data_IF_226563522541
#
_entry.id   IF_226563522541
#
_cell.length_a   1.000
_cell.length_b   1.000
_cell.length_c   1.000
_cell.angle_alpha   90.00
_cell.angle_beta   90.00
_cell.angle_gamma   90.00
#
_symmetry.space_group_name_H-M   'P 1'
#
loop_
_entity.id
_entity.type
_entity.pdbx_description
1 polymer ?
#
# COMPACT_ATOMS: atom_id res chain seq x y z
N UNK A 1 -37.95 13.05 -58.51
CA UNK A 1 -37.18 13.18 -57.06
C UNK A 1 -37.12 14.54 -56.97
N UNK A 2 -37.45 15.14 -55.76
CA UNK A 2 -37.29 16.01 -55.76
C UNK A 2 -35.66 16.99 -54.92
N UNK A 3 -35.87 18.13 -55.41
CA UNK A 3 -34.15 18.93 -55.63
C UNK A 3 -33.86 19.37 -54.36
N UNK A 4 -32.45 18.67 -53.65
CA UNK A 4 -32.14 18.67 -52.80
C UNK A 4 -31.73 19.74 -52.37
N UNK A 5 -32.10 20.86 -51.22
CA UNK A 5 -31.89 22.17 -50.97
C UNK A 5 -31.05 22.42 -49.84
N UNK A 6 -31.03 21.19 -49.18
CA UNK A 6 -30.20 21.14 -47.85
C UNK A 6 -29.21 19.97 -47.82
N UNK A 7 -28.04 20.26 -46.68
CA UNK A 7 -27.42 19.16 -46.50
C UNK A 7 -28.21 17.86 -45.72
N UNK A 8 -29.17 18.49 -45.14
CA UNK A 8 -29.84 17.36 -44.03
C UNK A 8 -30.38 16.62 -44.71
N UNK A 9 -30.94 16.87 -46.16
CA UNK A 9 -31.95 16.27 -47.03
C UNK A 9 -30.78 15.42 -47.80
N UNK A 10 -29.46 15.10 -48.11
CA UNK A 10 -28.84 14.58 -48.86
C UNK A 10 -29.40 12.95 -48.34
N UNK A 11 -29.11 11.87 -49.52
CA UNK A 11 -29.20 10.57 -49.13
C UNK A 11 -27.71 9.72 -49.36
N UNK A 12 -27.72 8.56 -48.22
CA UNK A 12 -26.38 8.20 -48.43
C UNK A 12 -26.62 7.36 -49.90
N UNK A 13 -27.84 7.21 -50.43
CA UNK A 13 -27.79 5.99 -51.68
C UNK A 13 -27.86 7.61 -52.93
N UNK A 14 -26.96 7.85 -53.86
CA UNK A 14 -26.97 8.13 -54.58
C UNK A 14 -28.17 8.29 -55.78
N UNK A 15 -28.93 7.12 -55.98
CA UNK A 15 -30.41 7.45 -57.05
C UNK A 15 -31.45 7.89 -55.81
N UNK A 16 -30.82 8.24 -54.52
CA UNK A 16 -32.49 9.26 -53.78
C UNK A 16 -31.50 10.78 -54.01
N UNK A 17 -30.84 10.89 -54.22
CA UNK A 17 -30.37 12.84 -54.43
C UNK A 17 -31.09 13.09 -55.71
N UNK A 18 -31.52 14.33 -56.17
CA UNK A 18 -32.16 14.65 -57.24
C UNK A 18 -31.96 16.01 -57.17
N UNK A 19 -31.94 16.87 -58.56
CA UNK A 19 -33.09 15.99 -59.92
C UNK A 19 -32.72 14.76 -60.66
N UNK A 20 -33.19 14.04 -61.07
CA UNK A 20 -32.89 12.46 -62.06
C UNK A 20 -33.47 13.54 -63.15
N UNK A 21 -31.98 14.15 -64.00
CA UNK A 21 -31.60 14.57 -65.14
C UNK A 21 -32.38 14.14 -66.06
N UNK A 22 -33.29 15.02 -66.69
CA UNK A 22 -33.91 14.77 -67.67
C UNK A 22 -33.48 14.94 -69.14
N UNK A 23 -31.91 15.19 -69.50
CA UNK A 23 -31.60 15.81 -70.76
C UNK A 23 -30.13 15.92 -70.38
N UNK A 24 -29.50 15.54 -71.70
CA UNK A 24 -28.05 15.12 -71.83
C UNK A 24 -27.05 16.94 -71.39
N UNK A 25 -26.14 16.61 -70.85
CA UNK A 25 -24.98 15.73 -70.69
C UNK A 25 -25.02 14.91 -69.19
N UNK A 26 -25.67 13.91 -68.73
CA UNK A 26 -26.31 13.25 -67.53
C UNK A 26 -24.66 13.38 -66.59
N UNK A 27 -23.68 13.28 -67.12
CA UNK A 27 -22.42 13.26 -66.02
C UNK A 27 -22.21 14.08 -65.56
N UNK A 28 -23.12 15.12 -65.35
CA UNK A 28 -22.76 16.54 -64.14
C UNK A 28 -23.32 16.14 -63.18
N UNK A 29 -25.01 15.45 -63.18
CA UNK A 29 -26.11 15.69 -62.44
C UNK A 29 -25.58 14.37 -62.09
N UNK A 30 -25.00 13.25 -62.93
CA UNK A 30 -24.51 12.16 -61.90
C UNK A 30 -23.74 12.38 -60.93
N UNK A 31 -22.43 13.20 -61.26
CA UNK A 31 -21.37 13.23 -60.16
C UNK A 31 -21.90 14.15 -59.57
N UNK A 32 -22.92 15.04 -59.44
CA UNK A 32 -23.23 15.17 -58.52
C UNK A 32 -24.18 14.86 -57.63
N UNK A 33 -25.03 13.54 -57.73
CA UNK A 33 -25.67 12.88 -57.08
C UNK A 33 -24.64 11.63 -56.32
N UNK A 34 -23.74 11.55 -56.75
CA UNK A 34 -22.36 10.53 -56.33
C UNK A 34 -21.86 11.52 -54.61
N UNK A 35 -21.55 13.24 -55.20
CA UNK A 35 -20.98 13.88 -54.37
C UNK A 35 -22.53 14.02 -53.22
N UNK A 36 -23.38 14.41 -53.38
CA UNK A 36 -24.30 14.61 -52.43
C UNK A 36 -24.57 13.07 -51.58
N UNK A 37 -24.23 12.18 -52.03
CA UNK A 37 -23.86 11.06 -51.45
C UNK A 37 -23.10 10.81 -50.61
N UNK A 38 -21.55 11.03 -51.08
CA UNK A 38 -20.78 11.04 -50.34
C UNK A 38 -20.59 12.03 -48.78
N UNK A 39 -21.31 13.21 -49.09
CA UNK A 39 -21.49 14.23 -48.10
C UNK A 39 -22.27 13.63 -47.14
N UNK A 40 -23.85 12.92 -47.57
CA UNK A 40 -24.59 12.38 -46.75
C UNK A 40 -23.27 11.15 -45.92
N UNK A 41 -22.82 10.51 -46.38
CA UNK A 41 -22.26 9.12 -45.86
C UNK A 41 -21.51 10.41 -44.79
N UNK A 42 -20.25 10.80 -45.07
CA UNK A 42 -19.40 11.66 -44.33
C UNK A 42 -20.51 12.57 -43.14
N UNK A 43 -21.79 12.61 -43.42
CA UNK A 43 -22.17 13.47 -42.20
C UNK A 43 -23.14 12.31 -41.43
N UNK A 44 -22.96 11.27 -41.93
CA UNK A 44 -23.96 9.91 -40.97
C UNK A 44 -22.44 9.26 -40.41
N UNK A 45 -21.38 9.67 -40.60
CA UNK A 45 -19.93 9.41 -39.90
C UNK A 45 -19.43 7.78 -40.13
N UNK A 46 -20.10 7.75 -42.06
CA UNK A 46 -19.20 6.82 -42.68
C UNK A 46 -17.94 6.86 -42.68
N UNK A 47 -17.38 8.06 -42.31
CA UNK A 47 -15.72 8.30 -42.53
C UNK A 47 -14.92 7.47 -41.37
N UNK A 48 -15.51 7.09 -40.34
CA UNK A 48 -15.01 6.20 -39.25
C UNK A 48 -15.77 4.83 -39.44
N UNK A 49 -14.85 3.96 -39.23
CA UNK A 49 -14.35 2.68 -39.25
C UNK A 49 -15.15 2.07 -38.43
N UNK A 50 -16.05 1.22 -38.82
CA UNK A 50 -17.19 0.24 -37.71
C UNK A 50 -16.28 -0.24 -36.74
N UNK A 51 -16.81 -0.71 -35.06
CA UNK A 51 -15.87 -0.99 -34.37
C UNK A 51 -14.38 -0.13 -34.01
N UNK A 52 -14.47 1.25 -34.29
CA UNK A 52 -14.05 2.59 -33.34
C UNK A 52 -14.83 2.86 -32.25
N UNK A 53 -14.32 3.07 -31.15
CA UNK A 53 -14.55 3.30 -29.64
C UNK A 53 -14.09 4.92 -29.80
N UNK A 54 -14.97 5.37 -29.05
CA UNK A 54 -15.11 7.06 -28.94
C UNK A 54 -15.49 7.32 -27.45
N UNK A 55 -15.05 8.50 -26.92
CA UNK A 55 -15.56 9.01 -26.00
C UNK A 55 -16.05 10.38 -25.95
N UNK A 56 -17.69 10.67 -25.26
CA UNK A 56 -17.87 11.79 -25.80
C UNK A 56 -18.70 12.26 -24.08
N UNK A 57 -18.86 13.47 -24.26
CA UNK A 57 -19.56 14.25 -22.86
C UNK A 57 -20.96 14.27 -23.05
N UNK A 58 -21.38 12.93 -23.60
CA UNK A 58 -22.85 13.21 -23.09
C UNK A 58 -23.56 11.85 -23.32
N UNK A 59 -24.60 11.19 -22.38
CA UNK A 59 -25.24 10.73 -22.03
C UNK A 59 -25.59 9.73 -23.38
N UNK A 60 -26.31 10.92 -24.27
CA UNK A 60 -27.04 10.20 -25.52
C UNK A 60 -25.81 9.76 -26.25
N UNK A 61 -26.11 8.35 -27.16
CA UNK A 61 -25.19 8.14 -28.16
C UNK A 61 -25.17 9.50 -30.10
N UNK A 62 -23.82 9.61 -29.60
CA UNK A 62 -23.91 10.08 -31.36
C UNK A 62 -23.99 9.55 -32.64
N UNK A 63 -24.76 9.97 -33.48
CA UNK A 63 -25.23 9.30 -34.73
C UNK A 63 -24.56 8.36 -35.18
N UNK A 64 -24.93 7.27 -35.32
CA UNK A 64 -23.63 6.27 -35.68
C UNK A 64 -23.43 5.36 -34.92
N UNK A 65 -23.27 5.76 -34.03
CA UNK A 65 -22.79 4.87 -32.45
C UNK A 65 -23.87 4.25 -31.52
N UNK A 66 -23.39 3.37 -30.86
CA UNK A 66 -24.22 2.56 -29.68
C UNK A 66 -23.17 2.85 -28.59
N UNK A 67 -23.75 2.76 -27.45
CA UNK A 67 -23.30 2.93 -26.05
C UNK A 67 -22.85 1.93 -25.60
N UNK A 68 -21.53 1.61 -24.82
CA UNK A 68 -20.43 0.17 -24.50
C UNK A 68 -20.81 -0.19 -23.04
N UNK A 69 -21.86 -0.27 -22.74
CA UNK A 69 -23.03 -0.77 -21.47
C UNK A 69 -23.08 -2.00 -21.39
N UNK A 70 -22.97 -2.90 -21.80
CA UNK A 70 -23.31 -4.25 -22.23
C UNK A 70 -24.40 -4.45 -22.72
N UNK A 71 -25.17 -3.55 -23.26
CA UNK A 71 -26.43 -4.20 -23.75
C UNK A 71 -26.46 -5.47 -24.95
N UNK A 72 -27.35 -5.58 -25.35
CA UNK A 72 -27.46 -6.77 -26.27
C UNK A 72 -28.11 -5.83 -27.23
N UNK A 73 -27.76 -6.30 -28.25
CA UNK A 73 -28.17 -5.44 -30.08
C UNK A 73 -28.87 -6.81 -31.18
N UNK A 74 -29.07 -6.53 -32.36
CA UNK A 74 -29.93 -7.23 -33.10
C UNK A 74 -28.90 -7.08 -34.28
N UNK A 75 -28.17 -8.55 -34.96
CA UNK A 75 -27.56 -8.98 -35.88
C UNK A 75 -28.08 -8.25 -36.78
N UNK A 76 -29.40 -8.32 -37.02
CA UNK A 76 -29.82 -7.68 -38.35
C UNK A 76 -30.06 -6.33 -38.52
N UNK A 77 -30.34 -5.52 -37.64
CA UNK A 77 -30.28 -4.47 -37.57
C UNK A 77 -28.87 -3.42 -37.30
N UNK A 78 -27.83 -4.18 -36.85
CA UNK A 78 -26.04 -3.87 -36.66
C UNK A 78 -25.34 -4.87 -37.52
N UNK A 79 -25.45 -5.15 -38.68
CA UNK A 79 -24.47 -6.36 -39.43
C UNK A 79 -23.21 -6.01 -39.77
N UNK A 80 -22.64 -4.80 -39.51
CA UNK A 80 -21.51 -4.56 -39.83
C UNK A 80 -20.83 -4.54 -38.74
N UNK A 81 -21.44 -4.39 -37.41
CA UNK A 81 -20.81 -4.36 -36.41
C UNK A 81 -20.94 -5.57 -35.86
N UNK A 82 -21.77 -6.19 -36.54
CA UNK A 82 -21.64 -7.76 -35.93
C UNK A 82 -20.42 -8.64 -36.32
N UNK A 83 -20.30 -8.20 -37.89
CA UNK A 83 -19.05 -8.56 -38.70
C UNK A 83 -17.80 -8.15 -37.77
N UNK A 84 -17.97 -7.22 -37.67
CA UNK A 84 -16.83 -6.79 -37.36
C UNK A 84 -16.60 -7.51 -35.62
N UNK A 85 -17.77 -7.56 -34.80
CA UNK A 85 -17.41 -8.15 -33.36
C UNK A 85 -17.17 -9.72 -33.66
N UNK A 86 -17.50 -10.42 -35.07
CA UNK A 86 -17.23 -11.78 -35.21
C UNK A 86 -15.95 -11.64 -35.17
N UNK A 87 -15.31 -11.14 -36.52
CA UNK A 87 -14.06 -11.17 -36.92
C UNK A 87 -12.77 -10.80 -36.11
N UNK A 88 -13.35 -9.83 -34.86
CA UNK A 88 -12.39 -8.83 -33.93
C UNK A 88 -11.22 -9.66 -32.98
N UNK A 89 -11.43 -11.15 -32.84
CA UNK A 89 -10.93 -11.73 -31.95
C UNK A 89 -11.03 -11.25 -30.35
N UNK A 90 -12.07 -10.41 -30.02
CA UNK A 90 -12.34 -10.48 -28.69
C UNK A 90 -14.20 -10.43 -29.00
N UNK A 91 -14.35 -11.54 -28.60
CA UNK A 91 -15.90 -12.20 -28.75
C UNK A 91 -15.52 -13.07 -27.79
N UNK A 92 -16.57 -13.63 -26.82
CA UNK A 92 -16.77 -14.71 -26.23
C UNK A 92 -18.15 -15.41 -26.08
N UNK A 93 -18.52 -15.98 -25.33
CA UNK A 93 -19.78 -16.70 -25.32
C UNK A 93 -20.70 -16.02 -24.49
N UNK A 94 -21.52 -15.52 -23.87
CA UNK A 94 -22.61 -15.13 -22.88
C UNK A 94 -22.32 -15.31 -21.52
N UNK A 95 -21.92 -17.03 -21.55
CA UNK A 95 -21.59 -17.47 -20.39
C UNK A 95 -20.49 -17.05 -19.87
N UNK A 96 -19.65 -17.29 -20.55
CA UNK A 96 -18.18 -16.70 -20.21
C UNK A 96 -17.97 -15.01 -19.43
N UNK A 97 -19.18 -14.18 -20.53
CA UNK A 97 -18.86 -13.36 -20.37
C UNK A 97 -19.90 -12.18 -19.23
N UNK A 98 -20.88 -12.88 -18.84
CA UNK A 98 -21.78 -12.59 -17.59
C UNK A 98 -20.53 -13.58 -16.17
N UNK A 99 -19.62 -14.34 -16.82
CA UNK A 99 -18.81 -14.31 -15.00
C UNK A 99 -18.47 -13.80 -14.62
N UNK A 100 -18.07 -12.03 -15.53
CA UNK A 100 -17.71 -10.96 -14.77
C UNK A 100 -16.19 -10.31 -15.24
N UNK A 101 -15.38 -11.35 -15.89
CA UNK A 101 -14.15 -11.44 -16.24
C UNK A 101 -13.95 -11.07 -17.33
N UNK A 102 -14.62 -10.92 -18.53
CA UNK A 102 -14.51 -10.66 -19.77
C UNK A 102 -15.55 -9.98 -20.46
N UNK A 103 -16.13 -9.09 -19.54
CA UNK A 103 -17.26 -8.07 -20.05
C UNK A 103 -16.97 -6.68 -21.40
N UNK A 104 -15.61 -6.83 -20.93
CA UNK A 104 -14.37 -6.15 -22.20
C UNK A 104 -14.36 -6.36 -23.36
N UNK A 105 -15.42 -8.08 -23.87
CA UNK A 105 -15.06 -8.57 -24.90
C UNK A 105 -16.88 -8.06 -25.61
N UNK A 106 -16.78 -8.58 -26.38
CA UNK A 106 -18.13 -9.08 -27.48
C UNK A 106 -18.73 -10.07 -26.42
N UNK A 107 -20.22 -10.66 -27.01
CA UNK A 107 -20.58 -11.78 -26.37
C UNK A 107 -21.46 -12.23 -27.91
N UNK A 108 -21.53 -13.53 -27.90
CA UNK A 108 -22.25 -13.99 -28.88
C UNK A 108 -23.65 -14.21 -28.38
N UNK A 109 -24.42 -13.20 -27.40
CA UNK A 109 -25.59 -13.07 -27.21
C UNK A 109 -26.21 -14.68 -26.97
N UNK A 110 -27.37 -14.74 -28.14
CA UNK A 110 -28.47 -15.75 -27.70
C UNK A 110 -27.92 -16.88 -28.91
N UNK A 111 -26.29 -16.41 -29.89
CA UNK A 111 -26.03 -17.10 -30.16
C UNK A 111 -26.46 -17.15 -31.69
N UNK A 112 -27.65 -16.66 -32.07
CA UNK A 112 -28.30 -16.39 -33.22
C UNK A 112 -28.99 -15.34 -33.91
N UNK A 113 -29.69 -14.18 -32.73
CA UNK A 113 -30.64 -13.49 -33.37
C UNK A 113 -29.76 -12.06 -33.09
N UNK A 114 -28.83 -12.18 -31.60
CA UNK A 114 -28.18 -10.79 -31.09
C UNK A 114 -26.55 -11.02 -30.45
N UNK A 115 -26.38 -10.24 -30.09
CA UNK A 115 -24.87 -9.83 -29.65
C UNK A 115 -24.70 -8.77 -28.64
N UNK A 116 -23.58 -9.16 -27.78
CA UNK A 116 -23.56 -8.14 -26.24
C UNK A 116 -22.52 -7.49 -26.71
N UNK A 117 -22.73 -5.96 -26.67
CA UNK A 117 -21.14 -4.97 -26.69
C UNK A 117 -21.00 -4.75 -25.26
N UNK A 118 -19.47 -4.97 -25.54
CA UNK A 118 -18.34 -4.88 -24.08
C UNK A 118 -19.07 -3.68 -23.38
N UNK A 119 -18.72 -4.23 -22.12
CA UNK A 119 -19.04 -2.87 -21.01
C UNK A 119 -18.09 -2.10 -20.11
N UNK A 120 -17.93 -1.11 -20.76
CA UNK A 120 -16.63 -0.07 -20.08
C UNK A 120 -16.71 1.08 -18.74
N UNK A 121 -17.95 0.67 -18.62
CA UNK A 121 -18.69 1.50 -17.41
C UNK A 121 -17.93 1.39 -16.25
N UNK A 122 -17.15 2.19 -15.73
CA UNK A 122 -16.50 2.04 -14.31
C UNK A 122 -15.19 1.92 -14.43
N UNK A 123 -14.36 1.65 -15.72
CA UNK A 123 -13.15 0.87 -16.21
C UNK A 123 -12.12 2.11 -16.53
N UNK A 124 -11.03 1.94 -15.96
CA UNK A 124 -9.72 2.16 -16.69
C UNK A 124 -9.40 1.54 -17.66
N UNK A 125 -9.27 1.76 -19.23
CA UNK A 125 -8.71 0.98 -20.22
C UNK A 125 -7.04 1.36 -20.21
N UNK A 126 -6.62 -0.04 -20.40
CA UNK A 126 -4.94 -0.06 -20.71
C UNK A 126 -5.20 -0.39 -21.85
N UNK A 127 -4.11 -0.48 -22.69
CA UNK A 127 -3.63 -0.78 -23.71
C UNK A 127 -3.12 -2.45 -23.42
N UNK A 128 -3.12 -2.99 -24.70
CA UNK A 128 -2.63 -4.74 -24.64
C UNK A 128 -0.88 -4.36 -24.28
N UNK A 129 -1.07 -5.61 -23.91
CA UNK A 129 0.85 -5.99 -23.75
C UNK A 129 1.41 -6.49 -25.25
N UNK A 130 0.38 -6.88 -26.17
CA UNK A 130 0.58 -7.22 -27.17
C UNK A 130 2.65 -7.94 -27.25
N UNK A 131 2.79 -8.70 -26.32
CA UNK A 131 3.78 -9.55 -26.05
C UNK A 131 5.16 -8.76 -25.85
N UNK A 132 4.72 -7.38 -25.23
CA UNK A 132 6.07 -6.86 -24.84
C UNK A 132 6.50 -6.91 -23.59
N UNK A 133 5.77 -7.89 -22.76
CA UNK A 133 6.41 -8.01 -21.47
C UNK A 133 6.08 -7.42 -20.53
N UNK A 134 5.50 -6.44 -20.09
CA UNK A 134 5.10 -5.73 -18.74
C UNK A 134 3.76 -6.10 -18.33
N UNK A 135 3.02 -7.22 -18.92
CA UNK A 135 1.78 -7.69 -18.76
C UNK A 135 1.88 -9.32 -19.54
N UNK A 136 2.42 -9.87 -19.15
CA UNK A 136 2.43 -11.27 -20.35
C UNK A 136 1.31 -12.00 -20.11
N UNK A 137 0.76 -12.41 -21.08
CA UNK A 137 -0.83 -13.98 -21.47
C UNK A 137 -1.98 -12.13 -20.82
N UNK A 138 -2.27 -11.24 -20.74
CA UNK A 138 -3.36 -11.54 -20.59
C UNK A 138 -4.30 -11.11 -22.05
N UNK A 139 -5.29 -11.39 -22.18
CA UNK A 139 -6.08 -11.44 -23.44
C UNK A 139 -6.93 -9.87 -23.45
N UNK A 140 -7.35 -9.77 -24.73
CA UNK A 140 -8.09 -8.43 -24.82
C UNK A 140 -9.25 -8.49 -24.26
N UNK A 141 -9.82 -7.66 -23.95
CA UNK A 141 -11.19 -7.70 -23.11
C UNK A 141 -11.07 -7.93 -22.06
N UNK A 142 -10.10 -8.81 -21.27
CA UNK A 142 -9.78 -9.66 -20.41
C UNK A 142 -9.61 -8.06 -19.05
N UNK A 143 -10.72 -8.25 -18.09
CA UNK A 143 -10.77 -7.32 -16.65
C UNK A 143 -9.45 -7.93 -16.02
N UNK A 144 -9.20 -7.16 -15.35
CA UNK A 144 -8.15 -6.68 -14.23
C UNK A 144 -8.62 -5.67 -12.80
N UNK A 145 -8.50 -6.92 -11.84
CA UNK A 145 -9.18 -5.92 -10.56
C UNK A 145 -7.62 -4.87 -10.45
N UNK A 146 -8.08 -3.90 -9.88
CA UNK A 146 -7.06 -3.14 -8.67
C UNK A 146 -5.86 -4.23 -8.06
N UNK A 147 -4.80 -3.91 -8.20
CA UNK A 147 -3.17 -4.27 -7.46
C UNK A 147 -2.67 -3.33 -7.45
N UNK A 148 -1.76 -3.02 -6.07
CA UNK A 148 -1.46 -2.39 -5.62
C UNK A 148 0.80 -3.17 -5.76
N UNK A 149 1.06 -2.03 -6.07
CA UNK A 149 2.58 -3.05 -6.13
C UNK A 149 3.11 -3.07 -4.82
N UNK A 150 3.73 -3.89 -4.42
CA UNK A 150 4.64 -4.59 -3.11
C UNK A 150 5.40 -3.18 -2.83
N UNK A 151 5.28 -2.60 -1.23
CA UNK A 151 6.22 -1.87 -0.89
C UNK A 151 6.16 -2.19 0.80
N UNK A 152 7.05 -1.33 1.18
CA UNK A 152 7.00 -1.74 3.10
C UNK A 152 6.95 -0.37 3.41
N UNK A 153 6.46 -0.26 4.80
CA UNK A 153 6.70 0.88 5.48
C UNK A 153 7.12 0.90 7.03
N UNK A 154 8.15 1.52 7.25
CA UNK A 154 9.18 1.77 8.41
C UNK A 154 8.34 2.09 9.28
N UNK A 155 8.77 1.76 10.68
CA UNK A 155 7.26 1.91 11.92
C UNK A 155 9.29 2.17 12.77
N UNK A 156 8.93 3.72 13.39
CA UNK A 156 10.31 3.66 15.07
C UNK A 156 9.20 4.05 15.94
N UNK A 157 9.95 3.28 16.96
CA UNK A 157 9.35 3.67 18.60
C UNK A 157 10.36 4.29 19.31
N UNK A 158 10.61 5.94 19.21
CA UNK A 158 11.68 6.11 19.93
C UNK A 158 11.28 6.29 21.40
N UNK A 159 10.13 5.97 21.71
CA UNK A 159 9.36 6.63 23.03
C UNK A 159 9.53 5.41 23.71
N UNK A 160 10.04 3.91 23.29
CA UNK A 160 9.75 2.65 23.87
C UNK A 160 10.72 2.44 25.35
N UNK A 161 10.11 2.37 26.40
CA UNK A 161 10.54 2.24 27.44
C UNK A 161 10.60 0.98 28.61
N UNK A 162 11.80 0.45 28.94
CA UNK A 162 11.83 -0.52 29.68
C UNK A 162 11.67 -0.42 31.13
N UNK A 163 10.88 -1.18 32.02
CA UNK A 163 10.81 -0.93 33.23
C UNK A 163 12.07 -1.31 34.26
N UNK A 164 12.53 -0.61 34.74
CA UNK A 164 13.75 -1.18 35.82
C UNK A 164 13.40 -1.80 37.17
N UNK A 165 13.91 -2.59 37.49
CA UNK A 165 13.82 -2.92 38.53
C UNK A 165 14.81 -3.10 39.77
N UNK A 166 15.23 -2.23 40.69
CA UNK A 166 15.64 -2.50 41.99
C UNK A 166 15.02 -3.14 42.62
N UNK A 167 15.22 -3.80 43.13
CA UNK A 167 14.74 -4.60 44.70
C UNK A 167 15.01 -4.26 46.36
N UNK A 168 16.42 -2.70 45.92
CA UNK A 168 17.06 -2.39 46.95
C UNK A 168 18.05 -3.70 47.31
N UNK A 169 18.79 -3.15 48.13
CA UNK A 169 19.94 -3.50 48.82
C UNK A 169 20.76 -3.02 50.33
N UNK A 170 21.18 -4.09 51.42
CA UNK A 170 21.64 -3.44 52.50
C UNK A 170 23.28 -4.14 52.56
N UNK A 171 24.08 -2.88 53.00
CA UNK A 171 25.17 -3.31 53.49
C UNK A 171 25.31 -3.82 54.93
N UNK A 172 26.32 -5.10 55.12
CA UNK A 172 26.64 -4.91 56.30
C UNK A 172 28.11 -4.78 56.52
N UNK A 173 27.77 -3.95 58.17
CA UNK A 173 29.20 -3.08 58.19
C UNK A 173 29.72 -4.30 59.98
N UNK A 174 31.33 -4.38 60.13
CA UNK A 174 31.25 -4.85 60.96
C UNK A 174 32.37 -3.83 61.51
N UNK A 175 32.73 -3.75 62.48
CA UNK A 175 33.70 -3.11 63.47
C UNK A 175 34.70 -4.75 63.90
N UNK A 176 35.62 -4.84 64.17
CA UNK A 176 36.46 -5.59 64.82
C UNK A 176 36.32 -5.29 66.64
N UNK A 177 36.79 -5.90 67.64
CA UNK A 177 37.29 -5.66 68.85
C UNK A 177 38.06 -5.55 68.95
N UNK A 178 38.26 -3.98 69.20
CA UNK A 178 39.61 -3.15 69.32
C UNK A 178 39.43 -2.41 71.30
N UNK A 179 40.68 -1.93 71.27
CA UNK A 179 40.40 -1.09 72.63
C UNK A 179 40.76 -1.61 73.62
N UNK A 180 40.88 -2.98 74.17
CA UNK A 180 41.75 -3.92 75.24
C UNK A 180 42.96 -2.89 75.25
N UNK A 181 43.15 -1.92 76.91
CA UNK A 181 44.19 -1.23 76.58
C UNK A 181 44.56 -1.48 78.50
N UNK A 182 46.04 -1.35 79.27
CA UNK A 182 46.42 -1.30 80.40
C UNK A 182 47.04 -0.08 80.90
N UNK A 183 46.70 0.66 81.75
CA UNK A 183 47.39 1.84 82.50
C UNK A 183 48.93 1.13 83.58
N UNK A 184 49.96 2.00 83.58
CA UNK A 184 50.59 1.73 84.79
C UNK A 184 51.02 3.12 85.82
N UNK A 185 51.22 2.69 87.02
CA UNK A 185 51.55 3.34 87.90
C UNK A 185 52.60 3.30 88.68
N UNK A 186 53.53 3.88 89.36
CA UNK A 186 55.07 3.56 90.23
C UNK A 186 54.31 3.60 91.66
N UNK A 187 54.60 2.80 91.91
CA UNK A 187 54.90 1.92 93.68
C UNK A 187 55.70 1.82 93.86
N UNK A 188 56.48 3.20 95.17
CA UNK A 188 57.64 3.01 95.63
C UNK A 188 57.38 2.76 97.19
N UNK A 189 57.86 1.79 97.98
CA UNK A 189 58.06 1.54 99.12
C UNK A 189 59.02 1.78 99.72
N UNK A 190 58.74 2.53 101.10
CA UNK A 190 60.01 3.53 101.94
C UNK A 190 60.65 1.91 103.09
N UNK A 191 61.65 1.80 102.69
CA UNK A 191 62.27 0.63 103.52
C UNK A 191 63.15 1.46 104.42
N UNK A 192 62.79 1.49 105.69
CA UNK A 192 63.45 1.44 107.07
C UNK A 192 64.56 0.57 107.71
N UNK A 193 65.29 0.95 107.12
CA UNK A 193 66.68 -0.03 108.01
C UNK A 193 67.04 0.17 109.72
N UNK A 194 67.01 -0.88 110.05
CA UNK A 194 66.81 -0.82 111.43
C UNK A 194 68.59 -1.54 111.51
N UNK A 195 69.31 -1.04 112.01
CA UNK A 195 71.01 -1.67 112.46
C UNK A 195 70.85 -2.91 113.11
N UNK A 196 71.56 -4.28 112.23
CA UNK A 196 71.90 -5.20 113.56
C UNK A 196 71.43 -6.60 112.85
N UNK A 197 72.45 -6.63 111.77
CA UNK A 197 73.00 -8.09 110.88
C UNK A 197 71.92 -9.40 110.43
N UNK A 198 70.84 -8.71 109.53
CA UNK A 198 70.12 -9.57 108.81
C UNK A 198 69.99 -9.25 107.53
N UNK A 199 70.25 -10.48 106.80
CA UNK A 199 70.60 -10.48 105.27
C UNK A 199 70.06 -9.17 104.32
N UNK A 200 70.81 -8.91 102.76
CA UNK A 200 70.46 -8.09 102.24
C UNK A 200 69.69 -8.95 101.35
N UNK A 201 68.18 -9.06 101.24
CA UNK A 201 66.75 -9.73 100.33
C UNK A 201 66.97 -9.01 99.29
N UNK A 202 67.29 -9.66 98.31
CA UNK A 202 67.23 -9.47 96.62
C UNK A 202 65.85 -8.27 96.44
N UNK A 203 66.44 -7.14 96.16
CA UNK A 203 65.52 -5.93 95.42
C UNK A 203 64.99 -6.52 94.28
N UNK A 204 63.98 -6.66 94.36
CA UNK A 204 63.23 -6.57 92.64
C UNK A 204 62.56 -5.32 92.46
N UNK A 205 63.90 -4.69 91.79
CA UNK A 205 63.46 -3.65 90.64
C UNK A 205 63.72 -4.11 89.25
N UNK A 206 62.06 -4.33 89.09
CA UNK A 206 61.64 -3.88 87.62
C UNK A 206 60.28 -2.70 87.78
N UNK A 207 59.72 -2.69 86.35
CA UNK A 207 58.79 -2.65 86.25
C UNK A 207 57.99 -3.62 86.29
N UNK A 208 57.30 -3.61 87.57
CA UNK A 208 55.98 -3.92 87.59
C UNK A 208 55.11 -3.37 86.87
N UNK A 209 54.59 -3.30 85.66
CA UNK A 209 53.90 -3.14 84.17
C UNK A 209 52.69 -4.43 84.44
N UNK A 210 51.65 -4.02 83.69
CA UNK A 210 50.68 -4.68 82.82
C UNK A 210 51.90 -4.79 82.10
N UNK A 211 51.57 -5.54 81.20
CA UNK A 211 52.76 -5.84 79.93
C UNK A 211 52.03 -4.51 79.01
N UNK A 212 52.67 -3.48 77.71
CA UNK A 212 52.17 -3.39 76.61
C UNK A 212 51.24 -2.12 76.55
N UNK A 213 50.80 -1.22 76.12
CA UNK A 213 49.86 -0.58 75.72
C UNK A 213 49.95 1.18 75.38
N UNK A 214 48.35 1.34 74.36
CA UNK A 214 48.17 2.38 74.07
C UNK A 214 47.73 2.62 72.43
N UNK A 215 48.07 1.93 71.78
CA UNK A 215 48.00 1.79 70.18
C UNK A 215 47.00 1.20 69.65
N UNK A 216 45.68 1.78 69.40
CA UNK A 216 44.55 0.95 68.90
C UNK A 216 44.05 1.39 67.23
N UNK A 217 43.53 0.71 66.68
CA UNK A 217 42.82 1.70 65.98
C UNK A 217 41.10 0.97 65.71
N UNK A 218 40.71 1.38 64.72
CA UNK A 218 39.17 1.19 64.03
C UNK A 218 39.56 0.37 63.17
N UNK A 219 39.13 -0.73 62.86
CA UNK A 219 39.05 -1.58 61.55
C UNK A 219 38.04 -2.05 61.01
N UNK A 220 37.28 -0.95 60.23
CA UNK A 220 35.48 -1.12 59.77
C UNK A 220 35.91 -1.81 58.53
N UNK A 221 35.04 -2.85 58.52
CA UNK A 221 34.95 -3.50 57.29
C UNK A 221 33.64 -3.77 56.71
N UNK A 222 33.05 -2.89 55.92
CA UNK A 222 32.27 -3.18 55.09
C UNK A 222 31.85 -3.86 54.09
N UNK A 223 30.85 -4.91 54.16
CA UNK A 223 30.73 -6.42 53.09
C UNK A 223 30.43 -5.38 51.84
N UNK A 224 30.46 -5.89 50.56
CA UNK A 224 29.90 -5.78 49.27
C UNK A 224 28.73 -6.30 49.27
N UNK A 225 27.76 -5.54 48.27
CA UNK A 225 26.44 -6.32 48.36
C UNK A 225 26.15 -5.95 47.12
N UNK A 226 25.85 -6.51 46.21
CA UNK A 226 25.48 -6.37 44.35
C UNK A 226 24.14 -5.45 44.59
N UNK A 227 23.97 -4.73 43.83
CA UNK A 227 22.18 -4.00 43.61
C UNK A 227 21.58 -4.55 42.85
N UNK A 228 21.37 -6.05 42.15
CA UNK A 228 20.66 -6.76 41.80
C UNK A 228 19.67 -6.19 40.35
N UNK A 229 20.00 -5.08 40.42
CA UNK A 229 19.25 -4.30 39.10
C UNK A 229 18.65 -5.03 37.78
N UNK A 230 17.35 -5.14 37.62
CA UNK A 230 16.99 -5.91 36.23
C UNK A 230 16.63 -5.52 35.60
N UNK A 231 16.75 -5.28 34.41
CA UNK A 231 15.79 -4.52 33.34
C UNK A 231 15.09 -5.91 32.46
N UNK A 232 13.34 -5.48 32.99
CA UNK A 232 12.37 -6.12 32.48
C UNK A 232 12.15 -6.53 30.93
N UNK A 233 11.65 -6.99 30.56
CA UNK A 233 11.59 -7.28 29.47
C UNK A 233 10.21 -6.27 28.53
N UNK A 234 9.86 -5.37 27.59
CA UNK A 234 8.92 -4.84 27.63
C UNK A 234 8.69 -5.20 25.87
N UNK A 235 7.30 -5.51 25.77
CA UNK A 235 6.93 -6.12 24.14
C UNK A 235 6.14 -4.58 23.68
N UNK A 236 6.09 -4.35 22.27
CA UNK A 236 5.35 -3.37 22.16
C UNK A 236 4.04 -4.03 20.96
N UNK A 237 2.79 -4.02 21.04
CA UNK A 237 2.01 -4.42 19.87
C UNK A 237 1.65 -3.09 18.71
N UNK A 238 2.47 -3.70 18.01
CA UNK A 238 2.03 -3.42 16.28
C UNK A 238 1.17 -3.62 15.98
N UNK A 239 -0.13 -2.86 15.41
CA UNK A 239 -0.83 -2.70 14.02
C UNK A 239 -1.17 -2.17 13.18
N UNK A 240 -0.95 -2.53 12.23
CA UNK A 240 -1.04 -1.41 10.73
C UNK A 240 -2.57 -1.87 10.32
N UNK A 241 -3.80 -0.99 10.66
CA UNK A 241 -4.68 -0.77 9.86
C UNK A 241 -4.85 -0.61 8.43
N UNK A 242 -5.87 -1.01 7.66
CA UNK A 242 -5.94 -0.38 6.49
C UNK A 242 -6.22 0.92 6.25
N UNK A 243 -5.68 1.63 5.57
CA UNK A 243 -5.96 2.98 5.04
C UNK A 243 -6.33 2.87 3.67
N UNK A 244 -7.37 3.68 3.37
CA UNK A 244 -7.50 4.21 1.42
C UNK A 244 -9.18 3.67 1.16
N UNK A 245 -9.50 3.69 0.34
CA UNK A 245 -11.19 3.16 -0.32
C UNK A 245 -10.63 2.05 -0.91
N UNK A 246 -11.79 1.29 -1.50
CA UNK A 246 -11.82 -0.20 -2.16
C UNK A 246 -11.22 -0.05 -3.37
N UNK A 247 -10.58 0.84 -4.24
CA UNK A 247 -9.90 1.27 -4.96
C UNK A 247 -9.30 2.27 -5.36
N UNK A 248 -7.88 1.49 -5.68
CA UNK A 248 -6.52 2.61 -6.12
C UNK A 248 -7.12 3.70 -7.65
N UNK A 249 -7.56 5.13 -7.74
CA UNK A 249 -8.13 5.90 -8.39
C UNK A 249 -7.18 6.40 -8.79
N UNK A 250 -6.45 7.12 -10.21
CA UNK A 250 -5.98 8.06 -9.96
C UNK A 250 -7.09 9.27 -10.06
N UNK A 251 -6.20 10.78 -9.75
CA UNK A 251 -7.50 11.49 -10.63
C UNK A 251 -8.10 11.50 -11.82
N UNK A 252 -9.41 11.12 -12.25
CA UNK A 252 -10.17 11.01 -13.33
C UNK A 252 -11.13 11.92 -13.70
N UNK A 253 -11.95 11.90 -15.00
CA UNK A 253 -13.31 11.98 -15.13
C UNK A 253 -13.77 10.97 -16.13
N UNK A 254 -15.14 10.95 -15.47
CA UNK A 254 -16.07 10.15 -16.58
C UNK A 254 -16.65 10.58 -17.46
N UNK A 255 -16.61 10.00 -19.03
CA UNK A 255 -17.43 10.43 -20.19
C UNK A 255 -17.59 8.72 -20.54
N UNK A 256 -18.55 8.61 -20.66
CA UNK A 256 -19.25 7.35 -21.29
C UNK A 256 -18.48 7.00 -22.05
N UNK A 257 -18.09 5.44 -23.07
CA UNK A 257 -17.61 4.57 -24.20
C UNK A 257 -18.89 4.11 -25.27
N UNK A 258 -18.07 5.10 -26.34
CA UNK A 258 -19.68 4.68 -27.67
C UNK A 258 -18.42 3.66 -28.62
N UNK A 259 -19.47 3.08 -29.32
CA UNK A 259 -18.16 2.45 -30.44
C UNK A 259 -19.33 2.60 -31.91
N UNK A 260 -18.37 2.43 -32.89
CA UNK A 260 -19.39 2.82 -34.57
C UNK A 260 -20.28 1.54 -34.62
N UNK A 261 -21.20 1.73 -35.42
CA UNK A 261 -21.72 0.85 -35.96
C UNK A 261 -21.98 0.86 -37.18
#
# INVERSE_FOLDING_TARGET
MAVTTTLAACSTNPALNGPDGSDLPSTLDDAIRYALSFIAQLRDGAGVAVGTMVRAPSLNAPPGYLKMNGQLVSRTTYPALWAFAAASGCITSDAIWGAGTWFGQFSTGDGVSNFRLPDLRGIFLRTLDESRGYDPGRGIGAFQDHDNVIHNHGYSDPAHVHGVSDPGHTHGASADVQGSHSHSYQASVNLVATAGGAAPAAQVTGPSGTSTDGAHGHNISVAGSFTGIGINAAGIGITILNAGGADGRPRNVAYPYYIKY
#
